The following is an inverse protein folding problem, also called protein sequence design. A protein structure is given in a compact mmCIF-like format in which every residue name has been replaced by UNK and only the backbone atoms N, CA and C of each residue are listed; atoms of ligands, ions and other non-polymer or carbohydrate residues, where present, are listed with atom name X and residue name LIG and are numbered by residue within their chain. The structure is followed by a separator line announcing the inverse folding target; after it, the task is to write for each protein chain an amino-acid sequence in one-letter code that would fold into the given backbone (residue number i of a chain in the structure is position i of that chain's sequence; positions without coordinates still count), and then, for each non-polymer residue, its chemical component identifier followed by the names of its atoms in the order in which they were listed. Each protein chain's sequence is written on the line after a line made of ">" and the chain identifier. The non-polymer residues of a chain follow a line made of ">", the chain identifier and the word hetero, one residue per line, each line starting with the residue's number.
data_IF_582696047748
#
_entry.id   IF_582696047748
#
_cell.length_a   1.000
_cell.length_b   1.000
_cell.length_c   1.000
_cell.angle_alpha   90.00
_cell.angle_beta   90.00
_cell.angle_gamma   90.00
#
_symmetry.space_group_name_H-M   'P 1'
#
loop_
_entity.id
_entity.type
_entity.pdbx_description
1 polymer ?
#
# COMPACT_ATOMS: atom_id res chain seq x y z
N UNK A 1 1.82 35.11 -9.60
CA UNK A 1 2.66 33.72 -9.10
C UNK A 1 3.53 34.08 -8.57
N UNK A 2 4.88 34.39 -9.72
CA UNK A 2 6.07 34.45 -9.85
C UNK A 2 6.54 35.64 -8.75
N UNK A 3 5.72 36.94 -9.36
CA UNK A 3 6.01 38.16 -8.35
C UNK A 3 5.40 37.73 -6.50
N UNK A 4 4.80 36.64 -6.66
CA UNK A 4 4.21 36.42 -4.89
C UNK A 4 4.99 35.36 -4.48
N UNK A 5 6.08 34.79 -5.24
CA UNK A 5 6.61 33.55 -4.79
C UNK A 5 7.59 33.26 -5.06
N UNK A 6 8.28 33.70 -5.67
CA UNK A 6 9.94 34.32 -6.74
C UNK A 6 10.04 32.98 -7.13
N UNK A 7 9.52 31.92 -7.82
CA UNK A 7 9.75 31.13 -8.81
C UNK A 7 8.90 31.23 -10.18
N UNK A 8 10.27 30.66 -10.81
CA UNK A 8 9.83 30.61 -12.58
C UNK A 8 8.47 29.61 -12.65
N UNK A 9 7.40 30.02 -13.29
CA UNK A 9 6.35 29.29 -13.51
C UNK A 9 6.96 28.66 -15.12
N UNK A 10 7.19 27.36 -14.72
CA UNK A 10 7.38 26.16 -15.57
C UNK A 10 5.78 25.73 -15.64
N UNK A 11 4.79 26.31 -16.51
CA UNK A 11 4.06 26.51 -16.77
C UNK A 11 3.77 25.11 -18.08
N UNK A 12 3.22 24.05 -17.97
CA UNK A 12 3.15 23.00 -18.87
C UNK A 12 1.81 22.87 -20.04
N UNK A 13 0.59 24.22 -19.72
CA UNK A 13 -0.77 24.23 -20.11
C UNK A 13 -0.79 25.49 -20.19
N UNK A 14 -0.93 25.37 -21.46
CA UNK A 14 -1.43 27.31 -21.87
C UNK A 14 -2.76 27.14 -22.35
N UNK A 15 -3.50 27.33 -21.89
CA UNK A 15 -5.07 27.08 -21.79
C UNK A 15 -5.90 27.97 -22.64
N UNK A 16 -5.27 28.89 -23.66
CA UNK A 16 -5.60 29.43 -25.14
C UNK A 16 -5.80 28.84 -26.42
N UNK A 17 -5.12 27.45 -26.29
CA UNK A 17 -4.86 26.60 -27.13
C UNK A 17 -6.51 25.63 -27.21
N UNK A 18 -6.97 25.32 -26.08
CA UNK A 18 -8.58 25.29 -25.77
C UNK A 18 -9.26 26.35 -26.13
N UNK A 19 -9.21 26.77 -27.38
CA UNK A 19 -9.82 27.24 -28.27
C UNK A 19 -11.23 26.71 -28.59
N UNK A 20 -12.46 28.06 -28.48
CA UNK A 20 -13.86 27.24 -29.27
C UNK A 20 -13.39 25.83 -29.52
N UNK A 21 -13.22 24.65 -29.73
CA UNK A 21 -13.42 23.66 -30.66
C UNK A 21 -14.99 23.79 -31.11
N UNK A 22 -15.53 23.88 -31.95
CA UNK A 22 -16.84 23.98 -32.60
C UNK A 22 -16.96 22.10 -32.56
N UNK A 23 -17.78 22.24 -31.58
CA UNK A 23 -18.21 20.61 -31.23
C UNK A 23 -18.71 20.08 -32.62
N UNK A 24 -18.15 19.28 -33.15
CA UNK A 24 -18.63 18.31 -34.06
C UNK A 24 -19.37 17.16 -34.02
N UNK A 25 -20.94 17.89 -33.78
CA UNK A 25 -22.52 17.44 -33.99
C UNK A 25 -22.94 16.97 -32.73
N UNK A 26 -23.93 17.24 -32.37
CA UNK A 26 -24.69 16.69 -31.02
C UNK A 26 -24.25 14.98 -30.71
N UNK A 27 -24.03 14.44 -31.99
CA UNK A 27 -23.94 12.95 -31.74
C UNK A 27 -22.73 12.14 -31.17
N UNK A 28 -21.54 13.03 -31.35
CA UNK A 28 -20.11 13.22 -30.93
C UNK A 28 -20.38 13.46 -29.11
N UNK A 29 -20.95 14.30 -28.65
CA UNK A 29 -21.39 14.69 -27.60
C UNK A 29 -21.96 13.76 -26.83
N UNK A 30 -23.32 13.07 -27.48
CA UNK A 30 -23.50 11.78 -26.93
C UNK A 30 -22.74 10.50 -26.80
N UNK A 31 -22.20 10.39 -27.81
CA UNK A 31 -21.38 9.27 -28.09
C UNK A 31 -20.14 9.06 -26.86
N UNK A 32 -19.17 10.63 -27.01
CA UNK A 32 -18.44 11.02 -25.50
C UNK A 32 -18.84 10.82 -24.31
N UNK A 33 -20.08 11.07 -24.06
CA UNK A 33 -20.97 11.39 -22.66
C UNK A 33 -21.10 9.85 -21.97
N UNK A 34 -21.53 8.94 -23.04
CA UNK A 34 -21.80 7.87 -22.92
C UNK A 34 -20.66 6.95 -22.82
N UNK A 35 -19.28 6.96 -22.92
CA UNK A 35 -17.74 6.77 -22.75
C UNK A 35 -17.19 7.29 -21.78
N UNK A 36 -17.75 8.10 -21.49
CA UNK A 36 -17.31 9.39 -19.87
C UNK A 36 -17.96 8.32 -18.55
N UNK A 37 -19.16 8.35 -19.03
CA UNK A 37 -20.25 7.58 -17.85
C UNK A 37 -19.67 6.10 -17.54
N UNK A 38 -19.06 5.12 -18.14
CA UNK A 38 -18.46 3.81 -18.24
C UNK A 38 -16.96 3.94 -18.15
N UNK A 39 -16.28 5.21 -18.57
CA UNK A 39 -14.72 4.97 -17.17
C UNK A 39 -15.16 5.58 -16.27
N UNK A 40 -16.31 6.24 -15.65
CA UNK A 40 -16.51 6.52 -14.30
C UNK A 40 -16.48 5.46 -13.62
N UNK A 41 -17.83 4.78 -14.10
CA UNK A 41 -18.12 3.28 -13.45
C UNK A 41 -16.90 2.65 -13.01
N UNK A 42 -16.03 2.02 -14.00
CA UNK A 42 -14.69 1.43 -14.32
C UNK A 42 -13.42 1.99 -13.16
N UNK A 43 -13.63 3.22 -13.04
CA UNK A 43 -12.63 4.08 -12.18
C UNK A 43 -13.66 3.45 -10.45
N UNK A 44 -14.85 3.71 -10.24
CA UNK A 44 -15.32 3.69 -9.03
C UNK A 44 -15.17 2.03 -8.51
N UNK A 45 -15.19 1.07 -9.55
CA UNK A 45 -14.96 -0.18 -9.27
C UNK A 45 -13.49 -0.60 -8.84
N UNK A 46 -12.62 0.11 -9.84
CA UNK A 46 -11.01 -0.28 -9.47
C UNK A 46 -10.81 0.71 -8.16
N UNK A 47 -11.44 1.77 -7.67
CA UNK A 47 -10.87 2.50 -6.64
C UNK A 47 -11.66 1.03 -5.23
N UNK A 48 -13.12 0.91 -5.76
CA UNK A 48 -13.40 -0.24 -4.34
C UNK A 48 -12.36 -1.83 -4.29
N UNK A 49 -12.15 -1.38 -5.46
CA UNK A 49 -11.46 -3.35 -5.31
C UNK A 49 -10.11 -2.79 -4.45
N UNK A 50 -9.18 -1.61 -4.49
CA UNK A 50 -8.19 -1.56 -4.03
C UNK A 50 -8.73 -1.19 -2.44
N UNK A 51 -9.41 -0.51 -2.55
CA UNK A 51 -10.39 -0.59 -0.64
C UNK A 51 -10.38 -1.65 -0.24
N UNK A 52 -10.83 -2.28 -1.18
CA UNK A 52 -11.32 -4.22 -0.52
C UNK A 52 -9.95 -4.51 -0.28
N UNK A 53 -8.98 -4.72 -1.07
CA UNK A 53 -7.34 -5.33 -0.41
C UNK A 53 -6.79 -4.29 0.55
N UNK A 54 -6.76 -2.76 0.77
CA UNK A 54 -6.42 -2.74 2.02
C UNK A 54 -7.03 -3.08 3.16
N UNK A 55 -8.83 -2.92 3.49
CA UNK A 55 -9.36 -3.36 4.31
C UNK A 55 -9.07 -4.82 4.80
N UNK A 56 -8.71 -5.46 3.93
CA UNK A 56 -8.25 -6.87 4.36
C UNK A 56 -6.55 -7.44 4.72
N UNK A 57 -6.19 -6.08 4.52
CA UNK A 57 -4.56 -6.27 5.12
C UNK A 57 -4.81 -5.50 6.11
N UNK A 58 -5.65 -4.48 6.45
CA UNK A 58 -5.89 -3.79 7.56
C UNK A 58 -6.51 -4.92 9.12
N UNK A 59 -7.60 -5.13 8.33
CA UNK A 59 -8.55 -6.59 9.22
C UNK A 59 -7.44 -7.38 10.19
N UNK A 60 -6.07 -8.33 8.76
CA UNK A 60 -5.00 -8.94 9.15
C UNK A 60 -4.73 -8.52 10.49
N UNK A 61 -4.18 -6.72 10.84
CA UNK A 61 -3.09 -6.52 11.37
C UNK A 61 -4.04 -6.48 12.92
N UNK A 62 -5.33 -5.77 12.55
CA UNK A 62 -6.49 -5.72 13.65
C UNK A 62 -6.94 -6.97 14.69
N UNK A 63 -6.70 -8.04 13.81
CA UNK A 63 -7.31 -9.41 14.69
C UNK A 63 -5.90 -9.81 14.82
N UNK A 64 -4.56 -9.41 15.20
CA UNK A 64 -3.89 -9.40 16.25
C UNK A 64 -4.06 -8.73 17.27
N UNK A 65 -5.04 -9.65 18.33
CA UNK A 65 -4.99 -8.58 19.70
C UNK A 65 -3.65 -9.18 20.49
N UNK A 66 -3.10 -7.85 20.95
CA UNK A 66 -2.13 -7.70 21.35
C UNK A 66 -2.09 -9.15 22.61
N UNK A 67 -1.90 -10.05 22.82
CA UNK A 67 -1.46 -11.26 24.01
C UNK A 67 -1.01 -10.29 24.51
N UNK A 68 -1.55 -9.96 26.44
CA UNK A 68 -0.86 -9.38 27.25
C UNK A 68 1.02 -9.69 27.48
N UNK A 69 1.21 -11.02 27.34
CA UNK A 69 2.44 -11.71 27.49
C UNK A 69 3.24 -11.69 25.85
N UNK A 70 2.59 -10.86 24.44
CA UNK A 70 3.47 -10.46 24.02
C UNK A 70 4.40 -8.98 24.14
N UNK A 71 4.35 -8.92 25.80
CA UNK A 71 5.82 -8.16 25.76
C UNK A 71 7.05 -9.02 26.30
N UNK A 72 7.41 -9.14 25.14
CA UNK A 72 8.92 -9.91 25.59
C UNK A 72 9.77 -8.97 26.62
N UNK A 73 9.15 -9.66 28.03
CA UNK A 73 10.08 -8.80 28.88
C UNK A 73 11.15 -9.58 29.08
N UNK A 74 12.55 -9.28 28.76
CA UNK A 74 13.60 -9.80 28.57
C UNK A 74 14.01 -9.40 30.03
N UNK A 75 14.32 -10.23 31.41
CA UNK A 75 14.43 -10.14 32.39
C UNK A 75 16.25 -9.49 32.43
N UNK A 76 16.55 -7.74 33.41
CA UNK A 76 17.46 -8.00 32.66
C UNK A 76 18.78 -8.00 33.33
N UNK A 77 18.56 -8.96 34.45
CA UNK A 77 19.44 -10.07 35.08
C UNK A 77 20.23 -11.42 34.55
N UNK A 78 19.73 -11.31 33.43
CA UNK A 78 20.86 -12.14 32.85
C UNK A 78 22.01 -11.78 31.85
N UNK A 79 22.11 -10.67 31.67
CA UNK A 79 23.31 -9.73 31.26
C UNK A 79 24.41 -9.70 32.77
N UNK A 80 25.41 -10.34 32.22
CA UNK A 80 26.24 -10.64 32.83
C UNK A 80 27.15 -9.89 33.28
N UNK A 81 27.79 -8.76 34.06
CA UNK A 81 28.05 -7.29 34.82
C UNK A 81 29.08 -7.41 33.26
N UNK A 82 30.37 -8.31 32.80
CA UNK A 82 31.43 -8.05 31.88
C UNK A 82 30.76 -8.18 30.51
N UNK A 83 29.44 -8.03 30.05
CA UNK A 83 29.08 -8.35 28.93
C UNK A 83 29.27 -9.13 27.97
N UNK A 84 29.91 -10.59 28.44
CA UNK A 84 30.71 -11.68 27.91
C UNK A 84 29.01 -12.13 27.56
N UNK A 85 28.86 -12.79 26.34
CA UNK A 85 27.91 -13.48 25.71
C UNK A 85 28.74 -15.08 25.45
N UNK A 86 28.16 -15.87 25.94
CA UNK A 86 29.13 -17.03 25.25
C UNK A 86 27.25 -17.47 24.70
N UNK A 87 27.55 -18.23 23.11
CA UNK A 87 26.72 -18.39 22.45
C UNK A 87 26.66 -20.04 22.05
N UNK A 88 25.71 -20.32 23.39
CA UNK A 88 25.52 -21.93 23.33
C UNK A 88 24.42 -22.39 22.22
N UNK A 89 24.94 -23.23 21.00
CA UNK A 89 24.11 -23.22 20.10
C UNK A 89 23.21 -24.35 20.52
N UNK A 90 22.10 -23.66 20.43
CA UNK A 90 21.00 -24.89 20.78
C UNK A 90 20.85 -25.52 19.60
N UNK A 91 20.59 -26.50 19.29
CA UNK A 91 20.51 -27.07 18.14
C UNK A 91 18.30 -27.37 18.34
N UNK A 92 17.80 -26.69 16.96
CA UNK A 92 16.62 -26.60 16.83
C UNK A 92 16.24 -27.74 16.31
N UNK A 93 15.26 -28.97 17.19
CA UNK A 93 15.17 -30.01 17.24
C UNK A 93 13.79 -30.36 16.37
N UNK A 94 12.92 -29.46 16.71
CA UNK A 94 12.04 -29.35 15.64
C UNK A 94 12.07 -28.43 14.37
N UNK A 95 11.90 -29.06 12.97
CA UNK A 95 12.27 -27.83 12.28
C UNK A 95 10.49 -28.48 11.17
N UNK A 96 9.76 -27.05 11.69
CA UNK A 96 8.32 -27.25 11.72
C UNK A 96 8.17 -26.29 9.93
N UNK A 97 7.61 -27.41 9.01
CA UNK A 97 7.44 -27.03 7.47
C UNK A 97 6.62 -26.50 7.17
N UNK A 98 6.40 -25.55 6.40
CA UNK A 98 4.95 -24.87 5.98
C UNK A 98 5.03 -25.04 4.64
N UNK A 99 4.40 -26.61 4.35
CA UNK A 99 3.49 -26.97 3.15
C UNK A 99 2.85 -26.08 2.34
N UNK A 100 2.89 -25.10 0.96
CA UNK A 100 1.77 -24.40 0.20
C UNK A 100 1.70 -25.15 -0.91
N UNK A 101 1.11 -24.82 -1.88
CA UNK A 101 0.50 -25.41 -3.05
C UNK A 101 1.79 -25.48 -4.49
N UNK A 102 2.72 -24.93 -4.06
CA UNK A 102 3.78 -24.88 -4.84
C UNK A 102 5.38 -24.78 -4.14
N UNK A 103 5.14 -24.39 -2.91
CA UNK A 103 6.62 -24.26 -2.25
C UNK A 103 6.52 -24.79 -0.61
N UNK A 104 7.69 -24.98 0.34
CA UNK A 104 7.77 -25.61 1.62
C UNK A 104 8.35 -24.41 1.93
N UNK A 105 8.13 -23.70 2.96
CA UNK A 105 8.46 -22.66 3.60
C UNK A 105 9.06 -23.45 5.14
N UNK A 106 10.38 -23.58 5.34
CA UNK A 106 10.73 -23.97 6.99
C UNK A 106 10.62 -22.42 8.15
N UNK A 107 9.69 -22.54 9.10
CA UNK A 107 10.01 -22.07 10.14
C UNK A 107 11.17 -22.05 11.02
N UNK A 108 12.06 -21.27 10.71
CA UNK A 108 13.60 -21.11 11.38
C UNK A 108 13.53 -19.91 12.12
#
# INVERSE_FOLDING_TARGET
>A
FEMLYGRKCRALIYWDQVGERVIEGPEMIEVTNEKVDVTKEKLKEARTRQKSYADKHRRSIEGYKYHPLHVISYPPDQIRTDLSYVKEPEAILDRQDRVMRNKTIPFV
#
